data_IF_124019369786
#
_entry.id   IF_124019369786
#
_cell.length_a   1.000
_cell.length_b   1.000
_cell.length_c   1.000
_cell.angle_alpha   90.00
_cell.angle_beta   90.00
_cell.angle_gamma   90.00
#
_symmetry.space_group_name_H-M   'P 1'
#
loop_
_entity.id
_entity.type
_entity.pdbx_description
1 polymer ?
#
# COMPACT_ATOMS: atom_id res chain seq x y z
N UNK A 1 -29.91 -14.41 -14.62
CA UNK A 1 -27.88 -14.36 -14.78
C UNK A 1 -27.96 -13.44 -15.67
N UNK A 2 -26.80 -12.28 -15.69
CA UNK A 2 -26.35 -11.38 -16.66
C UNK A 2 -24.46 -11.78 -16.41
N UNK A 3 -24.32 -11.86 -17.92
CA UNK A 3 -22.57 -11.47 -18.05
C UNK A 3 -21.91 -10.24 -18.68
N UNK A 4 -21.35 -9.23 -18.30
CA UNK A 4 -20.95 -8.12 -19.06
C UNK A 4 -19.79 -8.58 -18.99
N UNK A 5 -19.12 -7.22 -20.08
CA UNK A 5 -17.79 -7.68 -20.79
C UNK A 5 -17.22 -6.18 -21.04
N UNK A 6 -16.51 -5.61 -20.62
CA UNK A 6 -15.74 -3.97 -20.74
C UNK A 6 -14.21 -4.65 -20.96
N UNK A 7 -13.63 -3.20 -21.67
CA UNK A 7 -12.51 -3.19 -22.01
C UNK A 7 -11.69 -2.18 -21.85
N UNK A 8 -10.82 -2.04 -20.50
CA UNK A 8 -10.12 -0.54 -20.28
C UNK A 8 -8.68 -0.60 -20.53
N UNK A 9 -8.21 0.59 -21.69
CA UNK A 9 -6.91 0.49 -22.05
C UNK A 9 -6.62 1.19 -20.41
N UNK A 10 -5.11 0.55 -20.05
CA UNK A 10 -4.11 1.09 -18.68
C UNK A 10 -2.62 2.25 -19.12
N UNK A 11 -3.36 2.65 -20.89
CA UNK A 11 -2.48 3.96 -21.46
C UNK A 11 -3.05 5.14 -20.38
N UNK A 12 -1.96 6.11 -19.70
CA UNK A 12 -1.91 7.31 -19.09
C UNK A 12 -2.45 7.14 -17.93
N UNK A 13 -2.41 5.50 -17.07
CA UNK A 13 -1.81 5.41 -16.03
C UNK A 13 -0.73 5.51 -15.05
N UNK A 14 -0.68 5.90 -13.78
CA UNK A 14 0.54 5.89 -13.40
C UNK A 14 1.98 4.95 -13.84
N UNK A 15 3.24 5.69 -14.26
CA UNK A 15 3.89 5.02 -15.00
C UNK A 15 4.41 3.50 -13.90
N UNK A 16 4.45 3.57 -12.72
CA UNK A 16 4.95 2.26 -12.21
C UNK A 16 3.62 0.88 -12.50
N UNK A 17 2.61 1.30 -12.68
CA UNK A 17 1.12 0.39 -13.05
C UNK A 17 1.74 -0.89 -13.80
N UNK A 18 2.44 -0.38 -15.21
CA UNK A 18 3.12 -0.66 -16.73
C UNK A 18 3.65 -1.96 -15.93
N UNK A 19 4.75 -1.60 -14.59
CA UNK A 19 5.71 -2.60 -14.39
C UNK A 19 4.97 -3.32 -13.29
N UNK A 20 4.44 -3.29 -12.56
CA UNK A 20 3.99 -4.02 -11.59
C UNK A 20 2.78 -5.25 -12.34
N UNK A 21 1.93 -4.68 -13.06
CA UNK A 21 1.22 -5.61 -13.72
C UNK A 21 2.24 -6.79 -14.67
N UNK A 22 1.19 -8.00 -15.18
CA UNK A 22 1.89 -8.82 -15.80
C UNK A 22 0.35 -9.43 -16.54
N UNK A 23 1.22 -10.21 -17.98
CA UNK A 23 0.01 -10.95 -18.25
C UNK A 23 -0.68 -12.26 -17.44
N UNK A 24 -2.07 -12.04 -17.18
CA UNK A 24 -2.93 -12.83 -16.66
C UNK A 24 -2.74 -12.45 -14.91
N UNK A 25 -2.86 -11.53 -15.12
CA UNK A 25 -3.16 -10.97 -13.63
C UNK A 25 -5.15 -10.72 -13.15
N UNK A 26 -5.10 -11.38 -12.47
CA UNK A 26 -6.34 -11.39 -12.65
C UNK A 26 -7.34 -10.67 -11.26
N UNK A 27 -7.74 -9.45 -11.55
CA UNK A 27 -8.37 -8.45 -10.05
C UNK A 27 -9.55 -9.06 -10.03
N UNK A 28 -10.12 -9.35 -8.41
CA UNK A 28 -11.34 -10.00 -8.28
C UNK A 28 -11.56 -9.14 -6.81
N UNK A 29 -12.99 -9.17 -7.34
CA UNK A 29 -14.03 -8.52 -6.18
C UNK A 29 -15.26 -9.49 -6.06
N UNK A 30 -16.05 -9.32 -4.93
CA UNK A 30 -17.35 -10.13 -4.98
C UNK A 30 -18.59 -9.02 -4.29
N UNK A 31 -19.50 -9.38 -4.70
CA UNK A 31 -20.90 -8.68 -3.92
C UNK A 31 -21.73 -9.96 -2.97
N UNK A 32 -22.19 -9.81 -1.76
CA UNK A 32 -22.94 -10.56 -1.12
C UNK A 32 -24.08 -10.17 -0.91
N UNK A 33 -25.05 -11.22 -0.30
CA UNK A 33 -26.09 -10.84 0.35
C UNK A 33 -25.90 -10.46 1.94
N UNK A 34 -24.88 -10.45 2.63
CA UNK A 34 -24.56 -10.43 3.52
C UNK A 34 -23.16 -11.01 4.01
N UNK A 35 -22.28 -11.22 5.48
CA UNK A 35 -21.00 -11.23 5.66
C UNK A 35 -21.10 -12.77 6.06
N UNK A 36 -22.07 -13.69 6.31
CA UNK A 36 -21.70 -15.14 6.57
C UNK A 36 -21.91 -15.48 5.31
N UNK A 37 -20.55 -16.60 5.18
CA UNK A 37 -19.99 -16.73 3.76
C UNK A 37 -21.23 -18.83 4.09
N UNK A 38 -21.64 -18.90 5.00
CA UNK A 38 -22.58 -20.58 5.48
C UNK A 38 -23.96 -19.71 4.95
N UNK A 39 -24.19 -18.71 5.39
CA UNK A 39 -26.00 -18.05 5.27
C UNK A 39 -26.21 -17.45 4.35
N UNK A 40 -25.15 -16.56 3.96
CA UNK A 40 -25.31 -15.38 2.41
C UNK A 40 -24.80 -15.91 1.39
N UNK A 41 -25.14 -15.41 0.56
CA UNK A 41 -25.02 -15.85 -1.04
C UNK A 41 -23.93 -15.05 -1.41
N UNK A 42 -23.41 -15.37 -2.83
CA UNK A 42 -22.90 -14.40 -3.41
C UNK A 42 -23.82 -14.04 -4.57
N UNK A 43 -23.73 -12.91 -5.31
CA UNK A 43 -24.67 -12.19 -6.63
C UNK A 43 -23.87 -11.65 -7.66
N UNK A 44 -22.45 -11.12 -7.27
CA UNK A 44 -22.24 -10.35 -8.04
C UNK A 44 -20.40 -10.72 -8.28
N UNK A 45 -19.65 -11.85 -9.08
CA UNK A 45 -18.41 -11.66 -9.27
C UNK A 45 -17.97 -10.66 -10.37
N UNK A 46 -16.65 -9.79 -10.02
CA UNK A 46 -16.23 -8.96 -10.64
C UNK A 46 -15.34 -9.59 -10.91
N UNK A 47 -14.43 -9.47 -12.03
CA UNK A 47 -13.17 -9.57 -12.30
C UNK A 47 -12.77 -8.82 -13.43
N UNK A 48 -11.00 -8.39 -13.60
CA UNK A 48 -9.97 -8.01 -14.73
C UNK A 48 -9.33 -8.32 -14.83
N UNK A 49 -9.18 -9.17 -16.10
CA UNK A 49 -7.73 -10.04 -16.39
C UNK A 49 -6.77 -8.88 -16.85
N UNK A 50 -5.64 -8.94 -16.69
CA UNK A 50 -4.92 -7.88 -17.45
C UNK A 50 -3.89 -8.54 -18.20
N UNK A 51 -4.24 -8.32 -19.81
CA UNK A 51 -3.68 -9.15 -20.93
C UNK A 51 -1.95 -8.18 -21.16
N UNK A 52 -1.23 -7.97 -20.35
CA UNK A 52 0.27 -6.94 -19.99
C UNK A 52 -0.56 -6.17 -19.75
N UNK A 53 0.73 -4.96 -20.33
CA UNK A 53 0.78 -3.54 -19.58
C UNK A 53 -0.02 -2.70 -20.07
N UNK A 54 -0.99 -2.76 -21.29
CA UNK A 54 -2.10 -2.47 -22.07
C UNK A 54 -3.02 -2.18 -21.51
N UNK A 55 -3.82 -3.33 -21.70
CA UNK A 55 -5.46 -3.64 -21.48
C UNK A 55 -5.89 -4.52 -20.23
N UNK A 56 -6.84 -4.19 -19.93
CA UNK A 56 -7.66 -5.11 -18.84
C UNK A 56 -8.87 -5.38 -19.49
N UNK A 57 -9.13 -6.77 -18.99
CA UNK A 57 -10.46 -7.20 -19.99
C UNK A 57 -11.28 -7.54 -18.57
N UNK A 58 -12.49 -6.36 -18.03
CA UNK A 58 -13.45 -6.38 -17.49
C UNK A 58 -14.85 -7.55 -17.59
N UNK A 59 -14.77 -8.77 -16.50
CA UNK A 59 -16.07 -9.54 -16.97
C UNK A 59 -16.60 -9.29 -15.55
N UNK A 60 -18.06 -8.88 -15.29
CA UNK A 60 -18.93 -9.29 -14.68
C UNK A 60 -19.84 -10.42 -14.59
N UNK A 61 -20.48 -11.14 -13.63
CA UNK A 61 -21.36 -12.22 -13.63
C UNK A 61 -22.55 -11.75 -12.40
N UNK A 62 -23.69 -11.75 -12.65
CA UNK A 62 -24.34 -10.87 -11.95
C UNK A 62 -25.72 -11.98 -11.92
N UNK A 63 -25.95 -12.27 -10.69
CA UNK A 63 -27.56 -13.11 -10.41
C UNK A 63 -28.37 -12.18 -10.56
N UNK A 64 -29.32 -12.17 -11.15
CA UNK A 64 -30.47 -11.86 -11.10
C UNK A 64 -31.69 -11.98 -9.97
N UNK A 65 -31.46 -13.19 -9.33
CA UNK A 65 -32.20 -13.32 -8.21
C UNK A 65 -31.42 -14.44 -7.54
N UNK A 66 -31.30 -14.78 -6.04
CA UNK A 66 -30.40 -15.69 -5.11
C UNK A 66 -30.25 -16.84 -5.56
N UNK A 67 -31.30 -17.58 -5.92
CA UNK A 67 -31.39 -19.20 -6.94
C UNK A 67 -30.21 -19.32 -7.98
N UNK A 68 -29.88 -18.42 -8.68
CA UNK A 68 -28.64 -18.04 -9.56
C UNK A 68 -27.65 -18.78 -9.38
N UNK A 69 -27.00 -18.73 -7.85
CA UNK A 69 -25.64 -18.18 -7.48
C UNK A 69 -24.75 -19.82 -8.18
N UNK A 70 -25.57 -20.58 -8.13
CA UNK A 70 -24.85 -22.10 -8.44
C UNK A 70 -24.37 -22.02 -9.83
N UNK A 71 -25.17 -21.21 -10.61
CA UNK A 71 -24.69 -21.15 -12.48
C UNK A 71 -24.36 -19.56 -12.81
N UNK A 72 -24.09 -18.70 -11.46
CA UNK A 72 -22.81 -17.86 -11.24
C UNK A 72 -21.58 -18.28 -11.22
N UNK A 73 -21.54 -19.13 -10.21
CA UNK A 73 -20.36 -19.92 -10.09
C UNK A 73 -19.60 -20.72 -11.16
N UNK A 74 -20.28 -21.67 -11.60
CA UNK A 74 -20.13 -21.91 -12.43
C UNK A 74 -19.36 -21.81 -14.03
N UNK A 75 -20.44 -21.16 -13.97
CA UNK A 75 -19.61 -19.72 -15.30
C UNK A 75 -18.37 -19.00 -14.63
N UNK A 76 -18.28 -18.60 -13.40
CA UNK A 76 -16.87 -18.27 -12.99
C UNK A 76 -15.80 -19.36 -12.94
N UNK A 77 -16.38 -20.45 -12.33
CA UNK A 77 -15.13 -21.54 -12.99
C UNK A 77 -15.05 -22.48 -14.29
N UNK A 78 -15.98 -22.32 -15.31
CA UNK A 78 -15.74 -22.21 -16.75
C UNK A 78 -14.89 -20.97 -17.31
N UNK A 79 -14.67 -19.50 -17.12
CA UNK A 79 -14.10 -18.69 -17.00
C UNK A 79 -12.52 -18.66 -16.29
N UNK A 80 -12.53 -19.40 -15.23
CA UNK A 80 -11.05 -19.72 -14.83
C UNK A 80 -10.09 -20.52 -15.52
N UNK A 81 -11.12 -22.08 -15.72
CA UNK A 81 -10.71 -23.08 -16.40
C UNK A 81 -9.78 -22.46 -17.98
N UNK A 82 -10.56 -21.55 -18.65
CA UNK A 82 -10.95 -21.06 -19.94
C UNK A 82 -9.87 -19.80 -19.79
N UNK A 83 -9.09 -19.01 -18.77
CA UNK A 83 -8.44 -18.26 -18.52
C UNK A 83 -7.07 -18.33 -17.89
N UNK A 84 -6.91 -19.27 -17.01
CA UNK A 84 -5.80 -19.72 -16.30
C UNK A 84 -5.02 -19.16 -15.90
N UNK A 85 -5.46 -17.84 -15.09
CA UNK A 85 -5.03 -16.29 -14.02
C UNK A 85 -3.44 -16.82 -13.45
N UNK A 86 -2.25 -16.17 -13.75
CA UNK A 86 -1.31 -16.13 -12.86
C UNK A 86 -1.21 -16.19 -11.90
N UNK A 87 -2.13 -14.87 -11.56
CA UNK A 87 -2.06 -14.43 -9.76
C UNK A 87 -3.08 -13.53 -9.86
N UNK A 88 -3.97 -13.87 -8.65
CA UNK A 88 -5.07 -13.18 -8.20
C UNK A 88 -4.47 -11.73 -7.28
N UNK A 89 -5.28 -10.60 -7.94
CA UNK A 89 -5.18 -9.32 -7.05
C UNK A 89 -6.66 -9.11 -6.51
N UNK A 90 -6.49 -8.62 -4.89
CA UNK A 90 -7.33 -8.67 -4.36
C UNK A 90 -7.47 -7.10 -3.41
N UNK A 91 -8.76 -6.62 -3.01
CA UNK A 91 -8.75 -5.88 -1.99
C UNK A 91 -9.26 -6.36 -0.90
N UNK A 92 -8.27 -6.68 0.38
CA UNK A 92 -8.94 -7.56 1.77
C UNK A 92 -9.29 -8.93 1.11
N UNK A 93 -9.27 -9.63 0.01
CA UNK A 93 -9.68 -10.56 -0.13
C UNK A 93 -9.13 -11.77 0.45
N UNK A 94 -8.15 -11.55 1.00
CA UNK A 94 -7.48 -12.93 1.87
C UNK A 94 -8.58 -13.24 2.78
N UNK A 95 -8.99 -12.20 3.41
CA UNK A 95 -10.05 -12.11 4.62
C UNK A 95 -11.81 -12.56 4.17
N UNK A 96 -12.13 -11.86 2.98
CA UNK A 96 -13.53 -12.12 2.68
C UNK A 96 -13.65 -12.65 1.66
N UNK A 97 -12.97 -12.23 0.67
CA UNK A 97 -13.28 -12.41 -0.99
C UNK A 97 -13.35 -14.18 -1.33
N UNK A 98 -12.28 -14.75 -0.94
CA UNK A 98 -11.57 -15.90 -1.19
C UNK A 98 -12.40 -17.04 -0.11
N UNK A 99 -12.69 -17.23 0.78
CA UNK A 99 -12.70 -17.45 1.89
C UNK A 99 -14.48 -17.79 1.65
N UNK A 100 -15.00 -16.31 0.66
CA UNK A 100 -16.71 -17.02 0.29
C UNK A 100 -16.43 -17.39 -0.59
N UNK A 101 -15.97 -17.80 -1.71
CA UNK A 101 -15.65 -18.00 -2.78
C UNK A 101 -15.62 -19.27 -2.54
N UNK A 102 -14.92 -20.05 -1.70
CA UNK A 102 -14.23 -21.22 -1.55
C UNK A 102 -15.50 -21.83 -0.57
N UNK A 103 -16.18 -21.28 0.34
CA UNK A 103 -17.58 -21.70 0.93
C UNK A 103 -18.77 -21.71 0.04
N UNK A 104 -18.80 -21.29 -0.80
CA UNK A 104 -19.98 -21.37 -2.10
C UNK A 104 -19.54 -22.12 -2.96
N UNK A 105 -17.94 -22.36 -3.82
CA UNK A 105 -17.91 -23.50 -4.35
C UNK A 105 -18.24 -25.32 -3.73
N UNK A 106 -17.51 -24.83 -2.69
CA UNK A 106 -18.01 -26.43 -2.08
C UNK A 106 -19.40 -26.65 -1.73
N UNK A 107 -19.96 -25.72 -1.26
CA UNK A 107 -21.36 -26.16 -0.96
C UNK A 107 -22.31 -26.39 -2.11
N UNK A 108 -21.73 -26.32 -3.31
CA UNK A 108 -22.85 -26.31 -4.73
C UNK A 108 -21.67 -27.39 -5.44
N UNK A 109 -20.60 -28.12 -4.97
CA UNK A 109 -19.76 -29.10 -5.78
C UNK A 109 -19.14 -28.45 -6.76
N UNK A 110 -19.09 -27.18 -6.86
CA UNK A 110 -18.26 -26.41 -8.33
C UNK A 110 -16.68 -26.33 -8.21
N UNK A 111 -15.93 -26.69 -9.03
CA UNK A 111 -15.03 -26.68 -8.64
C UNK A 111 -13.47 -25.35 -9.09
N UNK A 112 -13.66 -24.78 -7.76
CA UNK A 112 -13.20 -23.13 -7.48
C UNK A 112 -11.82 -23.17 -6.60
N UNK A 113 -10.35 -23.38 -7.21
CA UNK A 113 -9.69 -23.36 -6.27
C UNK A 113 -8.64 -22.02 -6.83
N UNK A 114 -8.22 -21.55 -6.09
CA UNK A 114 -7.99 -20.45 -6.28
C UNK A 114 -6.36 -20.26 -5.43
N UNK A 115 -5.65 -21.05 -4.65
CA UNK A 115 -4.64 -21.55 -3.93
C UNK A 115 -3.30 -21.65 -4.71
N UNK A 116 -3.53 -22.15 -5.70
CA UNK A 116 -2.21 -22.27 -6.50
C UNK A 116 -1.99 -21.00 -7.25
N UNK A 117 -2.43 -20.21 -7.09
CA UNK A 117 -2.29 -18.51 -7.49
C UNK A 117 -1.44 -17.81 -7.05
N UNK A 118 -0.61 -17.27 -7.58
CA UNK A 118 -0.01 -15.98 -6.56
C UNK A 118 -1.25 -14.87 -6.10
N UNK A 119 -1.33 -14.80 -4.88
CA UNK A 119 -1.96 -13.87 -4.35
C UNK A 119 -0.98 -12.44 -3.89
N UNK A 120 -1.94 -10.81 -4.21
CA UNK A 120 -1.39 -10.08 -4.31
C UNK A 120 -2.38 -9.41 -3.19
N UNK A 121 -2.56 -9.09 -1.98
CA UNK A 121 -4.34 -8.56 -1.27
C UNK A 121 -3.15 -7.04 -1.25
N UNK A 122 -3.76 -5.73 -2.02
CA UNK A 122 -3.48 -5.00 -1.86
C UNK A 122 -3.86 -4.07 -0.25
N UNK A 123 -5.09 -4.12 0.66
CA UNK A 123 -4.59 -3.62 1.75
C UNK A 123 -4.07 -4.49 2.60
N UNK A 124 -3.88 -5.95 2.92
CA UNK A 124 -2.51 -6.31 3.39
C UNK A 124 -1.51 -5.54 3.25
N UNK A 125 -0.84 -5.35 1.97
CA UNK A 125 0.35 -4.89 1.77
C UNK A 125 -0.07 -2.95 2.27
N UNK A 126 -0.53 -2.36 1.98
CA UNK A 126 -0.93 -1.21 2.41
C UNK A 126 -0.75 -0.53 3.56
N UNK A 127 -1.65 -1.99 4.62
CA UNK A 127 -2.10 -1.79 6.25
C UNK A 127 -0.56 -2.39 6.60
N UNK A 128 0.44 -3.03 6.50
CA UNK A 128 1.86 -3.08 6.84
C UNK A 128 2.69 -1.29 6.92
N UNK A 129 2.31 -0.50 6.39
CA UNK A 129 2.83 0.54 6.58
C UNK A 129 1.62 1.82 7.01
N UNK A 130 0.40 1.33 7.86
CA UNK A 130 -0.33 2.35 8.05
C UNK A 130 0.48 3.23 9.17
N UNK A 131 1.41 3.56 9.89
CA UNK A 131 2.19 4.82 10.17
C UNK A 131 2.68 6.02 9.28
N UNK A 132 3.14 5.80 8.34
CA UNK A 132 3.62 5.86 7.13
C UNK A 132 2.92 6.69 6.19
N UNK A 133 1.54 5.92 6.00
CA UNK A 133 0.44 6.70 5.29
C UNK A 133 -0.55 7.69 6.43
N UNK A 134 -1.15 6.81 7.67
CA UNK A 134 -1.53 8.06 8.87
C UNK A 134 -2.41 8.02 7.99
N UNK A 135 -3.87 7.37 7.64
CA UNK A 135 -4.73 7.67 7.03
C UNK A 135 -5.77 7.02 8.21
N UNK A 136 -7.26 8.37 8.02
CA UNK A 136 -8.18 7.43 9.33
C UNK A 136 -8.84 6.28 9.18
N UNK A 137 -8.81 5.66 7.81
CA UNK A 137 -9.33 4.40 7.92
C UNK A 137 -8.56 3.94 6.21
N UNK A 138 -8.41 2.36 6.33
CA UNK A 138 -8.27 1.59 5.17
C UNK A 138 -8.86 1.05 4.10
N UNK A 139 -9.95 1.49 3.56
CA UNK A 139 -11.17 1.10 2.67
C UNK A 139 -10.28 1.51 1.45
N UNK A 140 -11.01 0.58 0.45
CA UNK A 140 -10.60 0.84 -0.43
C UNK A 140 -10.85 2.69 -1.09
N UNK A 141 -11.93 3.05 -0.44
CA UNK A 141 -12.14 4.49 -1.36
C UNK A 141 -11.62 5.57 -0.49
N UNK A 142 -10.89 5.26 0.41
CA UNK A 142 -10.16 6.11 1.56
C UNK A 142 -8.52 6.24 1.06
N UNK A 143 -7.99 5.38 0.24
CA UNK A 143 -6.94 5.08 -0.13
C UNK A 143 -7.13 5.80 -1.49
N UNK A 144 -8.16 5.50 -2.46
CA UNK A 144 -8.40 5.82 -3.87
C UNK A 144 -8.66 7.82 -3.67
N UNK A 145 -8.96 8.07 -2.38
CA UNK A 145 -9.04 9.51 -1.99
C UNK A 145 -7.80 10.22 -1.83
N UNK A 146 -6.93 9.46 -0.92
CA UNK A 146 -5.49 9.81 -0.67
C UNK A 146 -4.26 9.96 -2.06
N UNK A 147 -4.58 8.98 -3.07
CA UNK A 147 -4.07 8.70 -4.30
C UNK A 147 -4.65 9.66 -5.62
N UNK A 148 -5.65 10.24 -4.74
CA UNK A 148 -6.46 11.14 -5.47
C UNK A 148 -7.07 10.76 -7.16
N UNK A 149 -7.67 9.69 -6.94
CA UNK A 149 -8.34 9.19 -8.05
C UNK A 149 -9.78 9.05 -8.19
N UNK A 150 -10.20 9.29 -9.44
CA UNK A 150 -12.23 9.63 -9.51
C UNK A 150 -13.01 8.48 -8.85
N UNK A 151 -14.20 8.42 -8.46
CA UNK A 151 -14.61 7.73 -8.24
C UNK A 151 -16.60 8.28 -8.55
N UNK A 152 -17.35 7.81 -9.13
CA UNK A 152 -18.58 7.88 -9.09
C UNK A 152 -19.42 7.22 -7.98
N UNK A 153 -19.05 6.22 -7.73
CA UNK A 153 -20.29 5.51 -6.69
C UNK A 153 -19.83 5.84 -5.62
N UNK A 154 -21.05 5.84 -4.76
CA UNK A 154 -21.49 6.64 -3.58
C UNK A 154 -21.94 5.59 -2.18
N UNK A 155 -21.62 4.63 -2.89
CA UNK A 155 -22.95 3.33 -1.72
C UNK A 155 -21.51 3.21 -1.19
N UNK A 156 -21.74 1.84 -0.06
CA UNK A 156 -20.80 1.38 0.81
C UNK A 156 -21.86 0.16 0.78
N UNK A 157 -20.97 -1.18 0.65
CA UNK A 157 -21.63 -2.47 0.31
C UNK A 157 -22.48 -3.01 1.18
N UNK A 158 -22.58 -2.26 2.83
CA UNK A 158 -23.89 -2.49 3.02
C UNK A 158 -24.98 -2.24 2.32
N UNK A 159 -24.95 -0.98 1.99
CA UNK A 159 -26.35 -0.50 1.48
C UNK A 159 -26.85 -1.32 0.17
N UNK A 160 -25.60 -1.48 -0.86
CA UNK A 160 -25.97 -2.38 -1.46
C UNK A 160 -26.57 -4.21 -1.34
N UNK A 161 -26.26 -4.32 -0.01
CA UNK A 161 -27.36 -5.46 0.04
C UNK A 161 -28.61 -5.33 0.23
N UNK A 162 -28.81 -3.81 0.43
CA UNK A 162 -30.70 -3.36 0.72
C UNK A 162 -31.01 -3.31 -0.40
N UNK A 163 -30.18 -2.52 -1.67
CA UNK A 163 -30.57 -2.50 -2.79
C UNK A 163 -30.61 -3.80 -3.72
N UNK A 164 -29.72 -4.72 -3.81
CA UNK A 164 -29.73 -5.85 -4.59
C UNK A 164 -31.35 -6.72 -3.56
N UNK A 165 -31.32 -6.52 -2.41
CA UNK A 165 -32.69 -7.22 -2.23
C UNK A 165 -34.06 -6.46 -2.47
N UNK A 166 -33.77 -5.15 -2.85
CA UNK A 166 -34.70 -4.41 -3.67
C UNK A 166 -35.22 -4.77 -4.84
N UNK A 167 -33.98 -4.77 -5.53
CA UNK A 167 -34.02 -5.37 -6.82
C UNK A 167 -34.80 -7.00 -7.12
N UNK A 168 -34.21 -7.61 -5.85
CA UNK A 168 -34.66 -9.40 -6.67
C UNK A 168 -36.34 -9.23 -6.28
N UNK A 169 -37.01 -8.02 -5.65
CA UNK A 169 -38.24 -8.21 -5.04
C UNK A 169 -39.06 -6.97 -6.56
N UNK A 170 -38.42 -6.28 -7.03
CA UNK A 170 -38.72 -5.22 -7.79
C UNK A 170 -37.60 -5.23 -8.73
N UNK A 171 -37.00 -5.75 -9.83
CA UNK A 171 -36.22 -5.84 -10.68
C UNK A 171 -35.99 -4.36 -11.71
N UNK A 172 -35.07 -3.46 -11.52
CA UNK A 172 -35.33 -2.18 -12.36
C UNK A 172 -33.91 -1.88 -12.75
N UNK A 173 -34.01 -1.66 -13.74
CA UNK A 173 -32.54 -0.98 -14.20
C UNK A 173 -31.74 -0.04 -13.49
N UNK A 174 -32.29 0.59 -12.79
CA UNK A 174 -31.50 2.09 -11.98
C UNK A 174 -30.96 1.06 -10.86
N UNK A 175 -31.49 0.05 -10.07
CA UNK A 175 -31.03 -0.80 -8.99
C UNK A 175 -29.93 -1.48 -9.87
N UNK A 176 -30.15 -2.63 -10.79
CA UNK A 176 -29.16 -3.35 -11.32
C UNK A 176 -28.03 -2.16 -11.67
N UNK A 177 -27.84 -1.10 -12.35
CA UNK A 177 -26.85 0.04 -12.97
C UNK A 177 -25.97 0.04 -11.36
N UNK A 178 -26.98 0.15 -10.54
CA UNK A 178 -25.82 0.84 -9.31
C UNK A 178 -25.28 -0.67 -8.58
N UNK A 179 -25.52 -1.58 -8.74
CA UNK A 179 -24.83 -2.55 -8.21
C UNK A 179 -23.81 -2.87 -8.90
N UNK A 180 -23.51 -3.23 -10.14
CA UNK A 180 -22.90 -3.40 -11.59
C UNK A 180 -21.96 -2.56 -11.37
N UNK A 181 -21.76 -0.93 -11.56
CA UNK A 181 -21.05 0.42 -11.21
C UNK A 181 -20.39 -0.21 -10.12
N UNK A 182 -21.07 -0.51 -8.78
CA UNK A 182 -20.14 0.08 -7.42
C UNK A 182 -18.66 -1.22 -7.45
N UNK A 183 -19.10 -2.67 -7.74
CA UNK A 183 -18.63 -3.88 -8.31
C UNK A 183 -17.14 -3.11 -9.23
N UNK A 184 -17.96 -3.12 -10.73
CA UNK A 184 -16.93 -2.91 -11.60
C UNK A 184 -16.03 -1.49 -10.83
N UNK A 185 -16.03 -0.34 -10.15
CA UNK A 185 -15.37 0.49 -10.01
C UNK A 185 -14.28 0.07 -8.96
N UNK A 186 -14.90 -0.77 -8.11
CA UNK A 186 -14.02 -1.61 -7.28
C UNK A 186 -13.02 -2.58 -7.58
N UNK A 187 -13.02 -3.92 -8.90
CA UNK A 187 -12.71 -4.21 -9.84
C UNK A 187 -11.15 -3.00 -10.31
N UNK A 188 -11.59 -2.70 -11.11
CA UNK A 188 -11.40 -1.11 -12.32
C UNK A 188 -10.36 -0.23 -11.28
N UNK A 189 -10.44 0.43 -9.89
CA UNK A 189 -9.89 1.17 -9.03
C UNK A 189 -8.44 0.03 -8.61
N UNK A 190 -8.88 -1.28 -8.24
CA UNK A 190 -7.73 -2.17 -7.97
C UNK A 190 -6.54 -2.09 -8.52
N UNK A 191 -6.55 -1.89 -9.98
CA UNK A 191 -5.16 -1.95 -10.78
C UNK A 191 -4.66 -0.05 -10.61
N UNK A 192 -5.76 0.70 -10.15
CA UNK A 192 -5.27 2.30 -10.14
C UNK A 192 -4.64 2.19 -8.39
N UNK A 193 -4.78 1.10 -8.04
CA UNK A 193 -4.38 1.32 -6.57
C UNK A 193 -3.04 1.01 -6.53
N UNK A 194 -2.24 0.27 -7.54
CA UNK A 194 -1.29 0.00 -7.18
C UNK A 194 -0.14 1.10 -7.27
N UNK A 195 -0.25 2.44 -7.82
CA UNK A 195 0.20 3.21 -7.95
C UNK A 195 0.82 3.75 -6.03
N UNK A 196 -0.30 3.13 -4.94
CA UNK A 196 0.05 2.85 -3.64
C UNK A 196 1.86 2.81 -3.39
N UNK A 197 2.55 1.82 -4.55
CA UNK A 197 3.56 1.30 -3.73
C UNK A 197 4.61 2.35 -4.64
N UNK A 198 4.10 3.27 -5.45
CA UNK A 198 5.41 4.43 -5.89
C UNK A 198 5.92 4.72 -4.69
N UNK A 199 5.58 5.26 -3.18
CA UNK A 199 6.18 5.28 -1.69
C UNK A 199 6.97 4.25 -1.32
N UNK A 200 6.52 3.06 -1.64
CA UNK A 200 7.74 2.24 -1.05
C UNK A 200 8.82 1.99 -1.81
N UNK A 201 8.52 1.94 -3.40
CA UNK A 201 9.43 2.41 -4.36
C UNK A 201 10.53 3.54 -4.11
N UNK A 202 9.94 4.64 -4.05
CA UNK A 202 10.51 5.62 -3.51
C UNK A 202 11.89 5.72 -2.06
N UNK A 203 10.76 4.79 -1.15
CA UNK A 203 11.87 5.28 0.30
C UNK A 203 13.06 3.48 0.01
N UNK A 204 12.70 3.08 -1.09
CA UNK A 204 13.69 1.88 -1.03
C UNK A 204 14.82 2.22 -2.36
N UNK A 205 14.24 3.03 -2.95
CA UNK A 205 15.37 3.76 -4.01
C UNK A 205 16.80 4.24 -3.45
N UNK A 206 17.69 4.35 -4.42
CA UNK A 206 18.50 4.51 -4.20
C UNK A 206 18.12 6.75 -4.10
N UNK A 207 18.61 7.50 -3.22
CA UNK A 207 18.06 8.82 -3.19
C UNK A 207 18.68 9.90 -4.44
N UNK A 208 17.82 10.34 -4.90
CA UNK A 208 18.35 11.46 -6.39
C UNK A 208 18.11 12.74 -5.54
N UNK A 209 18.94 13.26 -4.96
CA UNK A 209 18.93 14.80 -4.40
C UNK A 209 19.38 15.52 -4.87
N UNK A 210 18.32 16.77 -4.90
CA UNK A 210 18.25 18.14 -5.94
C UNK A 210 18.35 19.35 -5.30
N UNK A 211 18.57 19.29 -4.11
CA UNK A 211 19.15 20.06 -2.97
C UNK A 211 19.59 19.67 -1.83
N UNK A 212 20.29 19.73 -1.40
CA UNK A 212 20.82 19.67 0.38
C UNK A 212 21.37 21.03 0.94
N UNK A 213 20.73 21.51 1.69
CA UNK A 213 21.04 22.60 2.83
C UNK A 213 20.93 22.65 4.53
N UNK A 214 21.70 23.52 4.85
CA UNK A 214 21.34 23.67 6.15
C UNK A 214 20.45 24.61 6.77
N UNK A 215 19.40 24.69 7.69
CA UNK A 215 18.95 25.58 8.14
C UNK A 215 18.57 25.77 9.37
N UNK A 216 18.68 26.94 10.10
CA UNK A 216 18.52 27.39 11.29
C UNK A 216 17.42 27.72 11.15
N UNK A 217 16.52 27.43 12.81
CA UNK A 217 15.15 28.06 12.71
C UNK A 217 14.82 28.33 14.38
N UNK A 218 13.83 28.70 15.03
CA UNK A 218 13.26 28.63 15.86
C UNK A 218 12.20 27.77 16.24
N UNK A 219 12.44 26.76 17.44
CA UNK A 219 11.24 26.18 18.04
C UNK A 219 10.10 26.57 18.40
N UNK A 220 9.10 25.90 18.90
CA UNK A 220 8.02 26.22 19.19
C UNK A 220 8.04 26.79 20.63
N UNK A 221 9.14 26.36 21.04
CA UNK A 221 9.16 26.39 22.62
C UNK A 221 10.37 27.81 22.78
N UNK A 222 10.66 28.50 21.80
CA UNK A 222 11.62 29.55 21.82
C UNK A 222 13.29 28.95 21.45
N UNK A 223 13.56 27.87 21.46
CA UNK A 223 15.02 27.46 21.28
C UNK A 223 15.55 27.42 20.16
N UNK A 224 16.47 27.86 19.95
CA UNK A 224 17.51 27.74 18.79
C UNK A 224 17.57 26.21 17.54
N UNK A 225 17.40 26.35 16.86
CA UNK A 225 17.37 24.83 16.27
C UNK A 225 17.90 24.39 14.72
N UNK A 226 18.79 23.63 14.35
CA UNK A 226 19.25 23.68 13.28
C UNK A 226 18.36 21.94 12.37
N UNK A 227 18.29 22.11 11.49
CA UNK A 227 18.27 20.83 10.19
C UNK A 227 18.73 20.97 8.59
N UNK A 228 19.12 19.70 8.59
CA UNK A 228 19.31 19.38 6.96
C UNK A 228 17.96 19.21 6.35
N UNK A 229 17.79 19.95 5.40
CA UNK A 229 16.90 19.68 4.57
C UNK A 229 17.35 19.03 2.76
N UNK A 230 17.13 17.59 2.80
CA UNK A 230 17.22 17.73 1.60
C UNK A 230 16.03 17.47 0.43
N UNK A 231 15.88 17.92 -0.50
CA UNK A 231 15.16 17.88 -1.70
C UNK A 231 15.62 16.66 -2.30
N UNK A 232 14.44 15.66 -2.88
CA UNK A 232 14.27 14.60 -3.36
C UNK A 232 14.00 14.66 -4.28
N UNK A 233 14.28 13.61 -5.66
CA UNK A 233 13.02 13.62 -7.03
C UNK A 233 12.68 12.07 -6.53
N UNK A 234 11.73 11.37 -6.23
CA UNK A 234 11.44 10.33 -6.29
C UNK A 234 11.25 9.88 -7.47
N UNK A 235 11.44 8.43 -7.97
CA UNK A 235 11.56 7.68 -9.12
C UNK A 235 10.43 7.37 -10.22
N UNK A 236 9.62 7.75 -9.30
CA UNK A 236 7.95 7.63 -10.03
C UNK A 236 6.98 8.82 -9.18
N UNK A 237 6.22 9.80 -9.71
CA UNK A 237 5.26 10.68 -9.03
C UNK A 237 4.77 9.97 -8.17
N UNK A 238 4.40 11.04 -6.82
CA UNK A 238 3.87 10.10 -5.92
C UNK A 238 2.25 10.79 -5.66
N UNK A 239 1.46 10.23 -6.24
CA UNK A 239 0.32 10.73 -6.17
C UNK A 239 -0.99 11.50 -5.03
N UNK A 240 -0.83 11.17 -4.44
CA UNK A 240 -1.24 11.85 -3.16
C UNK A 240 -0.22 11.90 -2.13
N UNK A 241 -0.38 13.24 -1.38
CA UNK A 241 0.33 13.93 -0.47
C UNK A 241 0.88 12.97 0.74
N UNK A 242 2.25 12.61 0.75
CA UNK A 242 2.53 11.98 2.41
C UNK A 242 2.94 13.18 2.84
N UNK A 243 2.77 13.01 4.62
CA UNK A 243 3.57 13.59 5.59
C UNK A 243 3.91 12.25 6.40
N UNK A 244 5.19 12.16 6.95
CA UNK A 244 5.05 11.28 7.89
C UNK A 244 6.34 11.72 8.66
N UNK A 245 6.27 11.63 10.25
CA UNK A 245 7.67 11.88 11.10
C UNK A 245 7.95 10.46 11.70
N UNK A 246 9.01 10.70 11.68
CA UNK A 246 10.15 8.89 12.34
C UNK A 246 9.75 9.34 14.10
N UNK A 247 8.90 9.27 14.60
CA UNK A 247 8.71 9.34 16.19
C UNK A 247 9.92 9.32 17.00
N UNK A 248 11.01 8.11 16.32
CA UNK A 248 12.84 8.10 17.28
C UNK A 248 13.40 8.87 16.76
N UNK A 249 13.53 9.44 15.81
CA UNK A 249 14.40 10.07 14.88
C UNK A 249 14.29 11.78 14.62
N UNK A 250 12.65 11.97 14.76
CA UNK A 250 12.14 13.20 14.72
C UNK A 250 12.77 13.84 13.19
N UNK A 251 13.13 12.55 11.99
CA UNK A 251 13.14 12.73 10.55
C UNK A 251 11.39 12.95 10.25
N UNK A 252 11.53 14.04 9.66
CA UNK A 252 10.13 14.25 8.76
C UNK A 252 10.41 14.59 6.97
N UNK A 253 9.77 13.89 6.78
CA UNK A 253 9.25 13.72 5.18
C UNK A 253 7.72 14.24 5.16
N UNK A 254 8.13 14.95 3.90
CA UNK A 254 6.48 15.54 3.05
C UNK A 254 7.06 15.49 1.37
N UNK A 255 6.31 14.69 0.85
CA UNK A 255 6.63 14.00 -0.22
C UNK A 255 5.27 13.87 -1.32
N UNK A 256 5.04 15.19 -3.01
CA UNK A 256 4.18 14.67 -3.42
C UNK A 256 4.66 14.98 -4.70
N UNK A 257 4.36 14.20 -6.07
CA UNK A 257 4.36 14.80 -7.31
C UNK A 257 5.34 13.71 -7.53
N UNK A 258 6.53 14.61 -8.26
CA UNK A 258 7.69 14.91 -8.16
C UNK A 258 9.17 15.34 -7.44
N UNK A 259 8.62 15.38 -6.24
CA UNK A 259 8.83 16.11 -5.27
C UNK A 259 9.00 15.73 -3.67
N UNK A 260 10.35 14.99 -3.18
CA UNK A 260 10.02 14.85 -1.62
C UNK A 260 11.14 15.90 -0.90
N UNK A 261 10.56 16.07 0.40
CA UNK A 261 11.48 16.95 1.32
C UNK A 261 11.77 16.32 2.57
N UNK A 262 12.51 15.24 2.95
CA UNK A 262 13.21 14.94 3.92
C UNK A 262 13.83 16.20 4.86
N UNK A 263 13.61 16.60 6.11
CA UNK A 263 13.88 17.39 7.33
C UNK A 263 15.07 16.21 8.29
N UNK A 264 16.25 16.63 8.94
CA UNK A 264 16.30 15.59 9.52
C UNK A 264 16.63 16.71 10.99
N UNK A 265 16.51 16.84 12.13
CA UNK A 265 17.20 17.58 13.34
C UNK A 265 18.71 17.27 13.22
N UNK A 266 19.80 18.28 13.63
CA UNK A 266 20.90 18.73 13.69
C UNK A 266 21.11 18.51 15.13
N UNK A 267 21.89 18.53 16.16
CA UNK A 267 22.38 18.92 17.57
C UNK A 267 24.23 19.65 16.70
N UNK A 268 24.95 20.42 17.23
CA UNK A 268 25.56 20.98 17.44
C UNK A 268 26.12 21.00 15.95
N UNK A 269 25.59 20.87 14.38
CA UNK A 269 26.07 20.58 13.49
C UNK A 269 26.52 18.92 13.32
N UNK A 270 25.83 18.21 13.70
CA UNK A 270 25.85 16.66 13.84
C UNK A 270 24.10 15.95 13.62
N UNK A 271 24.66 14.68 13.00
CA UNK A 271 23.29 14.77 12.98
C UNK A 271 23.46 13.01 13.43
N UNK A 272 22.00 12.72 13.86
CA UNK A 272 22.20 11.13 14.38
C UNK A 272 21.62 10.23 13.58
N UNK A 273 22.72 9.02 13.25
CA UNK A 273 22.86 7.60 12.60
C UNK A 273 22.05 6.71 13.55
N UNK A 274 20.66 6.30 13.26
CA UNK A 274 19.96 5.38 13.91
C UNK A 274 20.13 3.83 13.38
N UNK A 275 20.81 2.84 14.55
CA UNK A 275 20.47 1.65 14.06
C UNK A 275 19.13 0.83 14.77
N UNK A 276 18.54 0.25 13.63
CA UNK A 276 17.30 -0.84 13.75
C UNK A 276 17.66 -1.93 14.59
N UNK A 277 19.04 -2.41 14.05
CA UNK A 277 18.87 -3.87 15.03
C UNK A 277 19.76 -3.55 16.35
N UNK A 278 19.41 -2.77 17.69
CA UNK A 278 19.45 -1.93 18.47
C UNK A 278 20.17 -3.65 19.41
N UNK A 279 19.54 -4.68 19.53
CA UNK A 279 20.39 -5.68 19.92
C UNK A 279 21.25 -6.51 19.91
N UNK A 280 21.85 -5.87 18.63
CA UNK A 280 23.74 -6.33 18.39
C UNK A 280 24.52 -4.87 18.68
N UNK A 281 24.07 -3.90 19.47
CA UNK A 281 24.67 -2.75 20.25
C UNK A 281 24.71 -2.73 21.52
N UNK A 282 26.17 -1.92 22.20
CA UNK A 282 26.14 -1.63 23.42
C UNK A 282 26.40 0.18 22.89
N UNK A 283 25.36 0.77 23.98
CA UNK A 283 25.62 1.84 24.10
C UNK A 283 26.85 2.56 24.95
N UNK A 284 27.46 3.76 24.93
CA UNK A 284 28.40 3.89 25.36
C UNK A 284 28.33 5.43 25.85
N UNK A 285 27.75 5.74 27.00
CA UNK A 285 27.30 6.83 27.95
C UNK A 285 28.27 8.14 27.95
N UNK A 286 30.01 7.61 27.90
CA UNK A 286 30.77 8.67 27.83
C UNK A 286 30.64 9.53 26.55
N UNK A 287 30.68 8.85 25.46
CA UNK A 287 30.78 9.27 24.06
C UNK A 287 29.03 9.39 23.24
N UNK A 288 28.33 9.23 24.13
CA UNK A 288 26.85 9.57 23.89
C UNK A 288 26.64 8.88 22.44
N UNK A 289 27.05 7.64 21.85
CA UNK A 289 27.28 6.59 21.27
C UNK A 289 26.67 5.49 20.73
N UNK A 290 26.41 4.72 20.35
CA UNK A 290 25.88 3.05 20.51
C UNK A 290 27.14 2.52 18.95
N UNK A 291 27.82 1.53 19.62
CA UNK A 291 28.66 0.84 18.97
C UNK A 291 28.45 -1.10 19.04
N UNK A 292 28.93 -1.55 17.96
CA UNK A 292 28.64 -2.84 17.31
C UNK A 292 28.99 -3.65 18.31
N UNK A 293 28.46 -4.99 18.96
CA UNK A 293 28.68 -5.64 19.93
C UNK A 293 30.36 -6.36 19.41
N UNK A 294 30.43 -6.41 18.27
CA UNK A 294 31.93 -7.04 17.54
C UNK A 294 32.98 -5.93 18.21
N UNK A 295 32.65 -4.63 18.10
CA UNK A 295 33.56 -3.48 18.43
C UNK A 295 34.07 -3.45 19.51
N UNK A 296 32.84 -3.38 20.49
CA UNK A 296 32.72 -3.38 21.72
C UNK A 296 33.67 -4.05 22.79
N UNK A 297 33.97 -5.13 22.36
CA UNK A 297 34.57 -6.89 23.11
C UNK A 297 36.12 -5.42 23.87
N UNK A 298 36.57 -4.72 22.98
CA UNK A 298 37.60 -3.80 23.62
C UNK A 298 37.21 -2.72 24.90
N UNK A 299 35.74 -2.62 25.04
CA UNK A 299 35.60 -1.32 25.68
C UNK A 299 35.08 -2.09 27.13
N UNK A 300 35.60 -1.66 28.84
CA UNK A 300 35.28 -2.40 29.67
C UNK A 300 33.63 -2.14 29.83
N UNK A 301 33.45 -3.26 30.83
CA UNK A 301 31.49 -3.46 30.84
C UNK A 301 30.98 -1.99 31.68
N UNK A 302 31.77 -1.70 32.15
CA UNK A 302 31.32 -0.10 33.23
C UNK A 302 30.88 0.48 32.38
N UNK A 303 31.72 1.02 31.31
CA UNK A 303 31.47 2.30 30.34
C UNK A 303 30.77 1.53 29.20
N UNK A 304 30.01 0.27 29.28
CA UNK A 304 28.95 0.24 28.37
C UNK A 304 27.43 -0.59 28.80
N UNK A 305 26.23 0.31 28.11
CA UNK A 305 25.18 -0.73 28.56
C UNK A 305 24.63 -1.54 27.29
N UNK A 306 23.70 -1.93 27.40
CA UNK A 306 22.33 -2.72 25.57
C UNK A 306 21.86 -1.15 25.80
N UNK A 307 22.29 -1.14 24.31
CA UNK A 307 21.75 -0.70 23.36
C UNK A 307 19.54 -0.65 23.62
N UNK A 308 19.15 0.69 23.38
CA UNK A 308 18.05 0.91 23.12
C UNK A 308 17.65 1.06 21.87
N UNK A 309 16.30 1.33 21.72
CA UNK A 309 16.26 1.95 20.16
C UNK A 309 16.15 3.41 20.10
N UNK A 310 16.26 4.20 21.48
CA UNK A 310 16.50 5.80 21.81
C UNK A 310 17.56 5.69 21.39
N UNK A 311 18.59 5.41 22.01
CA UNK A 311 19.84 5.57 22.14
C UNK A 311 21.20 4.56 21.55
N UNK A 312 20.62 4.00 20.17
CA UNK A 312 21.44 2.98 18.99
C UNK A 312 21.51 4.19 17.85
N UNK A 313 22.32 5.13 18.19
CA UNK A 313 22.96 5.99 17.01
C UNK A 313 24.24 6.18 17.27
N UNK A 314 24.82 6.49 15.84
CA UNK A 314 26.16 7.15 15.95
C UNK A 314 26.07 8.75 15.47
N UNK A 315 26.99 9.40 15.35
CA UNK A 315 27.23 10.70 15.33
C UNK A 315 27.96 11.17 13.54
N UNK A 316 27.36 11.58 12.91
CA UNK A 316 27.63 12.23 11.29
C UNK A 316 27.87 13.43 11.32
N UNK A 317 28.87 13.94 11.52
CA UNK A 317 29.01 15.57 10.96
C UNK A 317 28.62 15.99 9.52
N UNK A 318 27.63 17.07 9.60
CA UNK A 318 27.05 17.84 8.64
C UNK A 318 28.12 18.48 8.60
N UNK A 319 28.62 18.86 7.25
CA UNK A 319 29.75 20.15 6.99
C UNK A 319 28.97 20.32 5.55
N UNK A 320 29.80 21.20 4.82
CA UNK A 320 29.82 21.19 3.53
C UNK A 320 30.38 20.43 2.68
N UNK A 321 31.43 19.77 3.33
CA UNK A 321 32.15 18.42 2.72
C UNK A 321 31.27 17.36 2.39
N UNK A 322 30.19 16.88 3.84
CA UNK A 322 29.45 16.39 3.94
C UNK A 322 28.51 16.39 2.92
N UNK A 323 27.94 17.58 2.58
CA UNK A 323 26.69 18.02 1.32
C UNK A 323 27.19 18.13 0.37
N UNK A 324 28.29 17.40 -0.40
CA UNK A 324 28.86 17.51 -1.66
C UNK A 324 29.49 16.04 -2.02
N UNK A 325 29.33 15.34 -0.88
CA UNK A 325 29.88 13.95 -0.98
C UNK A 325 28.74 12.53 -1.41
N UNK A 326 29.55 11.71 -1.01
CA UNK A 326 28.33 10.37 -1.44
C UNK A 326 28.39 9.78 -0.05
N UNK A 327 28.61 10.37 1.07
CA UNK A 327 28.04 10.35 2.32
C UNK A 327 26.80 10.56 2.61
N UNK A 328 26.16 12.23 2.00
CA UNK A 328 24.66 12.36 2.30
C UNK A 328 23.99 11.47 1.60
N UNK A 329 24.06 10.59 0.45
CA UNK A 329 23.39 10.07 -0.44
C UNK A 329 23.44 8.75 0.50
N UNK A 330 24.52 8.04 0.93
CA UNK A 330 24.14 6.49 2.14
C UNK A 330 23.49 6.95 3.49
N UNK A 331 23.51 8.43 4.21
CA UNK A 331 22.43 9.23 5.35
C UNK A 331 21.77 8.90 4.64
N UNK A 332 21.25 9.40 3.66
CA UNK A 332 19.90 9.98 3.29
C UNK A 332 19.40 8.64 2.97
N UNK A 333 19.72 7.46 2.37
CA UNK A 333 19.47 6.47 2.13
C UNK A 333 18.70 5.45 3.50
N UNK A 334 19.58 5.63 4.72
CA UNK A 334 19.59 4.98 5.70
C UNK A 334 18.02 5.71 6.12
N UNK A 335 17.97 7.06 6.37
CA UNK A 335 16.64 7.86 6.95
C UNK A 335 15.80 7.67 6.03
N UNK A 336 15.47 7.62 4.85
CA UNK A 336 14.47 6.68 4.30
C UNK A 336 13.92 5.15 4.44
N UNK A 337 15.07 4.49 4.48
CA UNK A 337 14.68 2.75 5.04
C UNK A 337 13.99 2.52 6.49
N UNK A 338 14.36 3.96 7.62
CA UNK A 338 14.09 3.81 8.60
C UNK A 338 12.29 4.46 8.37
N UNK A 339 12.21 5.70 7.70
CA UNK A 339 10.72 5.88 7.53
C UNK A 339 9.89 4.83 6.93
N UNK A 340 10.68 3.96 6.48
CA UNK A 340 9.74 2.77 5.86
C UNK A 340 9.62 1.72 7.09
N UNK A 341 9.89 1.74 7.86
CA UNK A 341 10.08 0.75 9.23
C UNK A 341 8.90 1.09 9.97
N UNK A 342 7.94 2.18 9.75
CA UNK A 342 6.70 3.09 10.36
C UNK A 342 5.61 2.36 9.44
#
# INVERSE_FOLDING_TARGET
>A
MQILTDRIPLEGKHPLIPRLLHAGDLFLDIETTGLSRTRHQIYLIGCALADGSQTMHITQFFADHPSEEAALLEKFSEFLAAKTPARVITFNGSGFDLPFLAARAEKYEIPIDLSDYGLLDIYREVTKRKRLFNLANYRQKTIEQFLCLPREDKFSGGELITVYKNYVKAPDAGKARLLLLHNYEDVRGMADLLAIFSYEAFLRAAPIPVKAALQSYTDIGGTPAEELIVTLRPPYPLPGKLSCEHPLTGAYLRASGDTAHLRVPLYHRMARLYYLDYKNYYYLPGEDMAVHKSVAVSVDRTHREKAAPENCYTWVAVDTAFLSSGRLLEYVSHVLRQLLSL
#
